data_IF_131800015036
#
_entry.id   IF_131800015036
#
_cell.length_a   1.000
_cell.length_b   1.000
_cell.length_c   1.000
_cell.angle_alpha   90.00
_cell.angle_beta   90.00
_cell.angle_gamma   90.00
#
_symmetry.space_group_name_H-M   'P 1'
#
loop_
_entity.id
_entity.type
_entity.pdbx_description
1 polymer ?
#
# COMPACT_ATOMS: atom_id res chain seq x y z
N UNK A 1 -42.11 -1.89 -11.26
CA UNK A 1 -42.15 -1.91 -9.85
C UNK A 1 -40.93 -1.42 -8.94
N UNK A 2 -40.44 -0.44 -9.08
CA UNK A 2 -39.09 0.66 -8.45
C UNK A 2 -40.00 1.09 -7.42
N UNK A 3 -38.85 0.32 -6.22
CA UNK A 3 -39.02 0.83 -4.95
C UNK A 3 -38.26 2.66 -4.58
N UNK A 4 -38.39 3.09 -4.88
CA UNK A 4 -38.52 4.78 -4.46
C UNK A 4 -38.28 4.95 -2.74
N UNK A 5 -37.48 4.32 -2.21
CA UNK A 5 -37.27 4.29 -0.98
C UNK A 5 -36.55 5.97 -1.07
N UNK A 6 -37.44 7.03 -0.57
CA UNK A 6 -37.49 8.09 -0.02
C UNK A 6 -37.37 8.30 1.22
N UNK A 7 -35.51 8.73 0.96
CA UNK A 7 -34.42 8.90 1.88
C UNK A 7 -34.94 10.40 2.47
N UNK A 8 -35.74 10.74 3.84
CA UNK A 8 -35.83 11.91 4.88
C UNK A 8 -34.03 12.15 5.63
N UNK A 9 -34.56 13.37 5.25
CA UNK A 9 -33.08 14.25 6.69
C UNK A 9 -33.84 14.95 6.98
N UNK A 10 -32.93 15.13 8.47
CA UNK A 10 -33.31 15.71 9.75
C UNK A 10 -32.80 17.01 9.41
N UNK A 11 -33.39 18.27 9.44
CA UNK A 11 -32.83 19.51 9.05
C UNK A 11 -33.07 20.28 10.43
N UNK A 12 -32.47 21.65 10.76
CA UNK A 12 -33.08 22.31 12.05
C UNK A 12 -33.55 23.40 10.81
N UNK A 13 -35.05 23.98 11.12
CA UNK A 13 -35.27 25.16 10.54
C UNK A 13 -36.24 25.81 12.06
N UNK A 14 -35.81 27.10 12.05
CA UNK A 14 -36.35 28.20 13.27
C UNK A 14 -35.97 27.60 14.41
N UNK A 15 -34.62 26.39 14.51
CA UNK A 15 -34.30 26.34 15.88
C UNK A 15 -34.98 24.76 16.34
N UNK A 16 -35.76 24.84 15.64
CA UNK A 16 -36.26 22.85 15.29
C UNK A 16 -35.99 22.20 14.66
N UNK A 17 -35.61 20.77 15.48
CA UNK A 17 -35.22 19.36 14.47
C UNK A 17 -36.46 19.23 13.53
N UNK A 18 -36.45 18.94 12.58
CA UNK A 18 -37.68 18.42 11.81
C UNK A 18 -37.21 17.55 10.45
N UNK A 19 -38.17 16.92 10.03
CA UNK A 19 -37.59 15.38 9.42
C UNK A 19 -38.08 16.18 8.01
N UNK A 20 -37.94 16.01 7.02
CA UNK A 20 -38.07 16.45 5.79
C UNK A 20 -37.64 15.63 4.71
N UNK A 21 -38.48 15.45 3.31
CA UNK A 21 -38.13 14.57 2.20
C UNK A 21 -36.66 15.26 1.93
N UNK A 22 -35.97 14.40 1.19
CA UNK A 22 -34.42 15.19 0.76
C UNK A 22 -34.35 15.80 -0.59
N UNK A 23 -35.49 15.45 -1.46
CA UNK A 23 -35.82 16.80 -2.83
C UNK A 23 -36.20 17.74 -1.71
N UNK A 24 -36.44 17.99 -0.90
CA UNK A 24 -37.11 19.53 -0.19
C UNK A 24 -36.03 20.69 0.73
N UNK A 25 -34.48 20.33 0.69
CA UNK A 25 -33.52 20.79 1.31
C UNK A 25 -32.99 22.00 0.98
N UNK A 26 -32.99 23.27 1.43
CA UNK A 26 -32.22 24.57 1.32
C UNK A 26 -31.12 24.47 2.34
N UNK A 27 -29.91 25.15 1.84
CA UNK A 27 -28.56 25.30 2.07
C UNK A 27 -28.55 26.25 2.96
N UNK A 28 -27.55 26.15 4.22
CA UNK A 28 -26.93 27.17 4.82
C UNK A 28 -26.53 27.23 5.96
N UNK A 29 -25.90 25.98 6.56
CA UNK A 29 -24.99 26.16 7.90
C UNK A 29 -23.32 25.96 7.04
N UNK A 30 -22.84 26.52 8.32
CA UNK A 30 -21.13 26.80 7.46
C UNK A 30 -20.73 25.28 8.74
N UNK A 31 -20.06 24.32 7.88
CA UNK A 31 -19.28 23.42 8.08
C UNK A 31 -17.71 23.29 8.20
N UNK A 32 -17.01 23.16 9.37
CA UNK A 32 -15.64 23.08 8.74
C UNK A 32 -15.47 21.78 8.86
N UNK A 33 -14.41 21.14 8.19
CA UNK A 33 -14.07 19.86 7.81
C UNK A 33 -12.60 19.18 8.12
N UNK A 34 -12.11 18.45 8.84
CA UNK A 34 -10.21 17.83 8.61
C UNK A 34 -10.07 17.39 7.02
N UNK A 35 -9.47 17.64 6.53
CA UNK A 35 -8.81 17.34 5.19
C UNK A 35 -7.44 16.83 5.78
N UNK A 36 -6.77 16.72 6.77
CA UNK A 36 -5.79 16.54 6.97
C UNK A 36 -5.42 14.79 6.26
N UNK A 37 -6.15 14.04 6.02
CA UNK A 37 -6.17 12.53 5.36
C UNK A 37 -5.88 12.78 4.02
N UNK A 38 -6.22 13.90 3.06
CA UNK A 38 -5.67 13.99 1.61
C UNK A 38 -4.91 15.18 1.28
N UNK A 39 -4.68 16.14 2.46
CA UNK A 39 -3.94 17.30 2.16
C UNK A 39 -2.36 17.13 3.15
N UNK A 40 -2.75 16.43 4.48
CA UNK A 40 -1.26 16.44 5.12
C UNK A 40 -1.77 17.99 6.32
N UNK A 41 -2.82 18.87 6.29
CA UNK A 41 -2.73 20.07 6.94
C UNK A 41 -3.80 19.67 8.21
N UNK A 42 -3.78 20.11 9.31
CA UNK A 42 -4.78 19.90 10.34
C UNK A 42 -5.32 20.88 10.81
N UNK A 43 -5.52 22.05 9.53
CA UNK A 43 -6.33 23.62 9.89
C UNK A 43 -7.92 23.24 9.10
N UNK A 44 -8.66 23.47 10.46
CA UNK A 44 -10.37 22.70 9.65
C UNK A 44 -10.29 23.69 8.59
N UNK A 45 -11.00 23.07 7.33
CA UNK A 45 -11.18 24.10 6.33
C UNK A 45 -12.78 24.44 6.44
N UNK A 46 -13.32 25.11 6.41
CA UNK A 46 -14.62 25.54 6.26
C UNK A 46 -15.17 25.04 4.47
N UNK A 47 -16.55 24.84 4.52
CA UNK A 47 -17.10 24.18 3.38
C UNK A 47 -18.78 25.41 3.02
N UNK A 48 -18.62 25.49 2.60
CA UNK A 48 -20.09 26.30 1.56
C UNK A 48 -20.37 26.12 0.29
N UNK A 49 -21.59 26.33 -0.01
CA UNK A 49 -22.21 25.55 -1.58
C UNK A 49 -21.83 26.17 -2.78
N UNK A 50 -21.22 27.32 -2.19
CA UNK A 50 -20.51 28.87 -3.54
C UNK A 50 -19.43 27.54 -4.08
N UNK A 51 -19.40 27.96 -5.30
CA UNK A 51 -18.16 27.09 -5.98
C UNK A 51 -17.32 28.12 -6.07
N UNK A 52 -15.66 27.68 -5.41
CA UNK A 52 -14.79 28.67 -4.88
C UNK A 52 -13.87 28.69 -5.32
N UNK A 53 -12.70 27.14 -6.25
CA UNK A 53 -11.66 27.26 -6.74
C UNK A 53 -12.26 26.39 -7.95
N UNK A 54 -11.29 26.29 -9.17
CA UNK A 54 -11.40 25.17 -10.28
C UNK A 54 -10.87 23.94 -9.55
N UNK A 55 -9.92 24.11 -8.70
CA UNK A 55 -9.64 22.44 -8.38
C UNK A 55 -10.61 22.19 -7.25
N UNK A 56 -10.88 20.75 -8.00
CA UNK A 56 -11.59 20.36 -7.02
C UNK A 56 -11.18 20.51 -5.44
N UNK A 57 -10.08 20.15 -5.18
CA UNK A 57 -9.28 19.82 -3.72
C UNK A 57 -9.66 20.61 -2.89
N UNK A 58 -9.53 22.27 -3.42
CA UNK A 58 -9.93 23.46 -2.67
C UNK A 58 -11.20 24.18 -2.60
N UNK A 59 -11.72 23.42 -3.32
CA UNK A 59 -13.36 24.32 -3.44
C UNK A 59 -13.74 24.23 -2.03
N UNK A 60 -14.77 24.61 -1.77
CA UNK A 60 -15.29 24.98 -0.47
C UNK A 60 -16.48 23.98 -0.84
N UNK A 61 -16.94 23.85 -1.84
CA UNK A 61 -18.58 23.02 -2.13
C UNK A 61 -18.33 21.27 -2.31
N UNK A 62 -17.36 20.88 -1.90
CA UNK A 62 -16.84 19.34 -1.79
C UNK A 62 -16.12 19.06 -0.66
N UNK A 63 -16.54 17.90 0.14
CA UNK A 63 -16.69 16.98 1.05
C UNK A 63 -15.90 15.80 0.50
N UNK A 64 -14.81 15.44 1.58
CA UNK A 64 -14.16 14.08 0.89
C UNK A 64 -14.34 12.99 1.47
N UNK A 65 -14.08 11.96 0.56
CA UNK A 65 -13.89 10.34 1.46
C UNK A 65 -12.69 10.47 2.57
N UNK A 66 -12.72 10.30 3.78
CA UNK A 66 -11.94 10.30 4.69
C UNK A 66 -11.43 11.40 5.52
N UNK A 67 -12.44 12.67 5.17
CA UNK A 67 -12.22 13.88 5.90
C UNK A 67 -13.52 13.76 6.99
N UNK A 68 -12.95 14.26 8.35
CA UNK A 68 -14.10 14.48 8.97
C UNK A 68 -15.07 15.80 9.47
N UNK A 69 -15.96 15.65 9.40
CA UNK A 69 -16.69 17.24 10.34
C UNK A 69 -16.14 17.77 11.78
N UNK A 70 -15.52 19.05 11.24
CA UNK A 70 -15.12 19.09 13.15
C UNK A 70 -16.12 19.81 13.68
N UNK A 71 -16.69 21.09 12.92
CA UNK A 71 -17.97 21.81 13.47
C UNK A 71 -19.01 21.94 12.53
N UNK A 72 -20.25 22.29 12.61
CA UNK A 72 -21.71 22.91 11.97
C UNK A 72 -22.35 21.27 11.31
N UNK A 73 -23.08 21.53 11.19
CA UNK A 73 -24.05 20.96 10.02
C UNK A 73 -24.57 20.59 8.63
N UNK A 74 -23.88 19.87 7.90
CA UNK A 74 -23.81 20.09 6.29
C UNK A 74 -24.89 18.97 5.97
N UNK A 75 -25.44 19.05 4.63
CA UNK A 75 -26.29 18.27 4.08
C UNK A 75 -24.93 18.34 2.24
N UNK A 76 -24.78 17.36 1.53
CA UNK A 76 -24.13 17.30 0.30
C UNK A 76 -24.87 16.01 -0.53
N UNK A 77 -24.90 16.44 -1.65
CA UNK A 77 -24.90 15.33 -2.85
C UNK A 77 -24.08 14.24 -2.88
N UNK A 78 -23.64 12.79 -2.85
CA UNK A 78 -23.01 11.75 -3.03
C UNK A 78 -22.48 12.06 -4.62
N UNK A 79 -21.18 12.73 -4.67
CA UNK A 79 -21.35 12.56 -6.14
C UNK A 79 -20.19 10.94 -6.58
N UNK A 80 -19.32 10.90 -5.62
CA UNK A 80 -18.57 9.63 -5.91
C UNK A 80 -18.53 8.41 -4.71
N UNK A 81 -18.30 7.07 -5.02
CA UNK A 81 -18.33 6.21 -4.06
C UNK A 81 -17.25 4.87 -4.05
N UNK A 82 -16.90 4.59 -2.86
CA UNK A 82 -15.65 3.34 -3.37
C UNK A 82 -14.18 3.85 -3.64
N UNK A 83 -13.94 3.28 -4.62
CA UNK A 83 -12.88 3.91 -5.24
C UNK A 83 -12.72 4.26 -6.69
N UNK A 84 -13.78 5.22 -6.70
CA UNK A 84 -13.98 6.37 -7.46
C UNK A 84 -14.21 7.93 -6.82
N UNK A 85 -13.61 7.58 -5.86
CA UNK A 85 -13.41 8.72 -4.80
C UNK A 85 -12.26 8.89 -4.62
N UNK A 86 -11.58 10.57 -4.05
CA UNK A 86 -10.44 10.89 -4.41
C UNK A 86 -9.40 9.68 -4.07
N UNK A 87 -9.77 9.46 -2.23
CA UNK A 87 -9.05 8.48 -1.83
C UNK A 87 -8.98 7.23 -1.71
N UNK A 88 -9.96 6.39 -2.45
CA UNK A 88 -10.35 5.65 -3.43
C UNK A 88 -9.40 5.36 -4.05
N UNK A 89 -8.81 5.94 -4.81
CA UNK A 89 -7.88 6.28 -6.04
C UNK A 89 -6.82 6.16 -5.71
N UNK A 90 -6.29 7.06 -4.19
CA UNK A 90 -5.23 6.97 -3.28
C UNK A 90 -4.91 5.24 -3.20
N UNK A 91 -5.95 5.47 -2.58
CA UNK A 91 -5.34 3.89 -2.01
C UNK A 91 -5.35 2.92 -3.20
N UNK A 92 -6.28 2.82 -4.05
CA UNK A 92 -6.19 1.46 -5.14
C UNK A 92 -4.35 1.89 -5.86
N UNK A 93 -3.89 3.20 -6.03
CA UNK A 93 -2.35 3.61 -6.66
C UNK A 93 -1.22 3.31 -6.15
N UNK A 94 -1.60 3.31 -4.28
CA UNK A 94 -0.44 2.84 -3.12
C UNK A 94 -0.69 1.64 -2.90
N UNK A 95 -1.73 0.70 -3.30
CA UNK A 95 -2.17 -1.07 -3.18
C UNK A 95 -1.23 -1.53 -4.62
N UNK A 96 -1.21 -0.73 -6.10
CA UNK A 96 -0.74 -0.51 -7.15
C UNK A 96 0.53 -1.05 -7.21
N UNK A 97 1.23 -0.39 -6.30
CA UNK A 97 2.92 -0.10 -6.13
C UNK A 97 3.39 -1.59 -6.37
N UNK A 98 4.26 -2.25 -7.22
CA UNK A 98 4.47 -3.39 -6.64
C UNK A 98 5.97 -3.17 -6.03
N UNK A 99 6.12 -3.68 -4.95
CA UNK A 99 7.33 -3.72 -3.80
C UNK A 99 8.36 -4.53 -4.83
N UNK A 100 9.63 -3.67 -4.85
CA UNK A 100 10.75 -3.86 -5.87
C UNK A 100 11.46 -4.93 -4.99
N UNK A 101 12.12 -6.02 -5.34
CA UNK A 101 13.42 -6.42 -4.33
C UNK A 101 13.69 -5.37 -3.37
N UNK A 102 14.13 -5.41 -2.08
CA UNK A 102 14.79 -4.20 -1.70
C UNK A 102 16.23 -4.34 -1.81
N UNK A 103 16.91 -3.24 -1.56
CA UNK A 103 18.67 -3.15 -2.18
C UNK A 103 19.29 -4.03 -1.01
N UNK A 104 18.85 -4.82 0.10
CA UNK A 104 19.73 -5.76 0.95
C UNK A 104 19.21 -6.82 0.14
N UNK A 105 18.34 -6.88 -0.04
CA UNK A 105 17.79 -8.34 -0.74
C UNK A 105 18.72 -8.54 -2.35
N UNK A 106 18.90 -7.61 -3.05
CA UNK A 106 19.75 -7.63 -4.04
C UNK A 106 21.01 -8.09 -4.23
N UNK A 107 21.44 -7.87 -2.77
CA UNK A 107 23.18 -7.61 -2.25
C UNK A 107 23.02 -9.45 -1.63
N UNK A 108 22.19 -9.84 -0.92
CA UNK A 108 22.50 -11.02 -0.46
C UNK A 108 22.28 -12.09 -1.61
N UNK A 109 21.33 -11.67 -2.31
CA UNK A 109 21.22 -12.79 -4.01
C UNK A 109 22.73 -12.41 -4.66
N UNK A 110 23.25 -11.22 -4.68
CA UNK A 110 24.44 -11.67 -5.42
C UNK A 110 25.21 -12.23 -4.73
N UNK A 111 26.01 -12.03 -3.43
CA UNK A 111 26.61 -12.94 -2.49
C UNK A 111 26.52 -14.53 -2.44
N UNK A 112 25.33 -14.48 -3.03
CA UNK A 112 25.03 -15.92 -2.72
C UNK A 112 25.11 -16.53 -4.27
N UNK A 113 25.22 -15.77 -4.97
CA UNK A 113 25.62 -16.23 -6.19
C UNK A 113 26.86 -16.42 -6.57
N UNK A 114 27.74 -15.43 -6.21
CA UNK A 114 28.95 -15.72 -5.89
C UNK A 114 30.03 -16.48 -5.44
N UNK A 115 29.23 -17.16 -4.53
CA UNK A 115 29.93 -18.04 -3.27
C UNK A 115 29.68 -19.47 -4.24
N UNK A 116 28.48 -19.73 -4.38
CA UNK A 116 27.83 -20.61 -5.35
C UNK A 116 28.70 -20.97 -6.86
N UNK A 117 28.73 -19.98 -7.11
CA UNK A 117 30.22 -19.87 -8.77
C UNK A 117 31.37 -20.33 -7.68
N UNK A 118 32.02 -19.95 -6.93
CA UNK A 118 33.23 -20.65 -6.70
C UNK A 118 33.06 -21.79 -5.93
N UNK A 119 32.10 -22.09 -5.36
CA UNK A 119 32.02 -23.41 -4.62
C UNK A 119 31.71 -24.69 -5.80
N UNK A 120 31.08 -24.22 -7.21
CA UNK A 120 30.88 -25.01 -8.67
C UNK A 120 32.30 -24.96 -9.32
N UNK A 121 33.03 -24.14 -9.29
CA UNK A 121 34.39 -23.86 -9.75
C UNK A 121 35.49 -24.94 -9.20
N UNK A 122 35.52 -24.71 -7.73
CA UNK A 122 36.55 -25.60 -6.47
C UNK A 122 35.85 -26.98 -6.61
N UNK A 123 34.44 -27.38 -6.70
CA UNK A 123 33.72 -28.57 -7.34
C UNK A 123 34.17 -29.63 -8.09
N UNK A 124 33.97 -28.77 -9.89
CA UNK A 124 34.67 -29.45 -10.84
C UNK A 124 35.90 -29.58 -10.89
N UNK A 125 37.01 -28.45 -10.75
CA UNK A 125 38.00 -28.24 -10.93
C UNK A 125 38.78 -30.00 -9.81
N UNK A 126 38.42 -30.03 -8.35
CA UNK A 126 38.95 -31.46 -7.77
C UNK A 126 38.19 -32.87 -8.23
N UNK A 127 36.97 -32.26 -9.02
CA UNK A 127 36.35 -33.46 -9.64
C UNK A 127 36.85 -34.16 -10.46
N UNK A 128 37.62 -33.48 -12.08
CA UNK A 128 38.23 -33.65 -12.94
C UNK A 128 39.82 -34.06 -12.35
N UNK A 129 40.20 -33.31 -11.58
CA UNK A 129 41.61 -34.19 -10.45
C UNK A 129 41.42 -35.59 -9.98
N UNK A 130 40.30 -35.73 -9.10
CA UNK A 130 39.92 -37.20 -9.23
C UNK A 130 40.15 -38.03 -9.67
N UNK A 131 39.32 -37.81 -11.43
CA UNK A 131 39.32 -38.69 -12.33
C UNK A 131 41.18 -38.97 -12.49
N UNK A 132 41.90 -37.67 -12.82
CA UNK A 132 42.98 -38.12 -13.39
C UNK A 132 44.08 -39.00 -12.45
N UNK A 133 43.50 -38.88 -10.71
CA UNK A 133 44.45 -39.77 -10.08
C UNK A 133 44.02 -41.04 -10.26
N UNK A 134 43.30 -41.41 -10.77
CA UNK A 134 42.39 -42.65 -10.82
C UNK A 134 41.43 -43.04 -9.58
N UNK A 135 40.61 -41.85 -8.89
CA UNK A 135 39.55 -42.98 -7.99
C UNK A 135 38.59 -43.03 -8.43
N UNK A 136 37.78 -43.96 -8.21
CA UNK A 136 36.46 -44.64 -8.71
C UNK A 136 35.47 -43.34 -8.57
N UNK A 137 34.63 -43.60 -9.80
CA UNK A 137 33.86 -42.38 -10.62
C UNK A 137 33.13 -41.74 -9.01
N UNK A 138 32.34 -43.22 -8.09
CA UNK A 138 32.02 -43.16 -7.35
C UNK A 138 32.80 -41.90 -5.99
N UNK A 139 33.77 -42.34 -5.55
CA UNK A 139 34.39 -41.17 -4.72
C UNK A 139 34.80 -39.77 -5.04
N UNK A 140 34.85 -39.63 -6.49
CA UNK A 140 34.92 -38.37 -7.08
C UNK A 140 33.40 -37.75 -6.89
N UNK A 141 32.34 -38.05 -6.79
CA UNK A 141 31.08 -37.63 -6.41
C UNK A 141 30.49 -37.35 -5.29
N UNK A 142 31.28 -38.14 -4.24
CA UNK A 142 31.20 -37.73 -2.93
C UNK A 142 32.07 -36.59 -2.39
N UNK A 143 33.23 -36.44 -2.80
CA UNK A 143 34.07 -35.30 -3.17
C UNK A 143 33.38 -34.13 -3.18
N UNK A 144 33.12 -34.23 -4.67
CA UNK A 144 32.38 -32.96 -5.29
C UNK A 144 31.38 -32.54 -4.42
N UNK A 145 30.18 -33.49 -3.83
CA UNK A 145 28.97 -32.97 -3.00
C UNK A 145 29.67 -32.82 -1.97
N UNK A 146 30.89 -33.41 -1.13
CA UNK A 146 31.37 -32.39 -0.31
C UNK A 146 31.97 -31.20 -0.01
N UNK A 147 32.86 -30.80 -1.20
CA UNK A 147 32.73 -29.48 -1.62
C UNK A 147 31.89 -28.23 -1.43
N UNK A 148 30.71 -28.73 -2.74
CA UNK A 148 29.67 -27.98 -2.44
C UNK A 148 28.89 -27.54 -0.80
N UNK A 149 28.22 -29.12 -0.25
CA UNK A 149 27.69 -28.76 1.17
C UNK A 149 28.60 -28.03 1.67
N UNK A 150 29.96 -28.19 2.14
CA UNK A 150 31.10 -27.47 2.82
C UNK A 150 31.32 -25.98 2.36
N UNK A 151 31.10 -25.48 0.80
CA UNK A 151 30.94 -24.01 0.92
C UNK A 151 29.60 -22.89 0.69
N UNK A 152 28.07 -24.39 0.49
CA UNK A 152 27.21 -23.42 0.50
C UNK A 152 26.85 -22.95 2.13
N UNK A 153 26.57 -21.25 2.13
CA UNK A 153 26.44 -20.91 3.10
C UNK A 153 24.89 -21.16 3.92
N UNK A 154 24.73 -22.36 4.41
CA UNK A 154 23.84 -22.89 4.89
C UNK A 154 23.09 -22.26 6.13
N UNK A 155 23.75 -21.67 6.70
CA UNK A 155 23.79 -20.45 8.24
C UNK A 155 23.42 -19.32 7.56
N UNK A 156 23.90 -18.80 6.60
CA UNK A 156 23.71 -17.41 6.34
C UNK A 156 22.18 -17.10 6.21
N UNK A 157 21.08 -17.90 5.67
CA UNK A 157 20.00 -17.35 5.20
C UNK A 157 19.28 -17.29 6.65
N UNK A 158 19.66 -18.02 7.59
CA UNK A 158 19.00 -18.21 8.80
C UNK A 158 20.05 -17.03 9.82
N UNK A 159 20.89 -16.46 9.55
CA UNK A 159 21.32 -15.44 10.37
C UNK A 159 20.87 -14.17 9.93
N UNK A 160 21.28 -13.83 8.76
CA UNK A 160 20.35 -12.88 7.92
C UNK A 160 18.84 -12.95 8.18
N UNK A 161 18.02 -13.94 8.39
CA UNK A 161 16.52 -13.83 9.09
C UNK A 161 16.51 -13.07 10.56
N UNK A 162 17.68 -13.73 11.52
CA UNK A 162 17.72 -13.16 12.81
C UNK A 162 18.24 -11.88 13.10
N UNK A 163 19.22 -11.68 12.09
CA UNK A 163 19.08 -10.18 12.39
C UNK A 163 18.32 -8.93 11.85
N UNK A 164 17.46 -9.63 11.22
CA UNK A 164 16.13 -8.53 10.73
C UNK A 164 14.99 -8.63 11.99
N UNK A 165 14.74 -10.08 12.58
CA UNK A 165 14.28 -9.91 13.76
C UNK A 165 14.58 -9.21 15.32
#
# INVERSE_FOLDING_TARGET
>A
MLYKNFQTALVIRDGLKTEVPAESIVVGDIVEVDNSALTGESEPQSRTTEFSNENPLETRNLAFFSTNAVDGTCRGIVISTGDRTVMGRIANLASGLELGETPIHKEINHFIHLITAVAMVLGVTFFIIAFILGYRWLEAVIFLIGIIVANVPEGLLATVTVCFY
#
